data_IF_892867405720
#
_entry.id   IF_892867405720
#
_cell.length_a   1.000
_cell.length_b   1.000
_cell.length_c   1.000
_cell.angle_alpha   90.00
_cell.angle_beta   90.00
_cell.angle_gamma   90.00
#
_symmetry.space_group_name_H-M   'P 1'
#
loop_
_entity.id
_entity.type
_entity.pdbx_description
1 polymer ?
#
# COMPACT_ATOMS: atom_id res chain seq x y z
N UNK A 1 7.75 24.38 -4.05
CA UNK A 1 6.86 23.79 -2.45
C UNK A 1 7.38 21.99 -2.46
N UNK A 2 8.47 21.24 -1.49
CA UNK A 2 8.51 20.48 -1.17
C UNK A 2 6.92 19.69 -0.74
N UNK A 3 7.24 17.88 -0.97
CA UNK A 3 5.88 17.53 -0.58
C UNK A 3 5.58 17.65 0.85
N UNK A 4 6.43 17.87 1.54
CA UNK A 4 6.60 18.04 3.21
C UNK A 4 5.84 19.03 3.58
N UNK A 5 6.46 20.50 3.12
CA UNK A 5 6.04 22.16 3.02
C UNK A 5 4.26 21.68 2.84
N UNK A 6 3.80 20.81 1.62
CA UNK A 6 2.51 20.68 1.14
C UNK A 6 1.78 20.01 2.45
N UNK A 7 1.85 19.26 2.76
CA UNK A 7 1.78 17.73 4.33
C UNK A 7 1.92 18.96 5.17
N UNK A 8 2.72 20.00 5.34
CA UNK A 8 2.40 20.38 6.87
C UNK A 8 0.95 22.02 6.71
N UNK A 9 1.58 22.16 5.24
CA UNK A 9 0.04 23.32 5.22
C UNK A 9 -1.28 22.77 5.17
N UNK A 10 -1.43 21.43 5.14
CA UNK A 10 -3.09 20.64 5.09
C UNK A 10 -2.97 19.70 6.45
N UNK A 11 -1.79 20.32 7.62
CA UNK A 11 -1.86 19.32 8.71
C UNK A 11 -3.41 20.01 9.53
N UNK A 12 -3.87 18.89 10.20
CA UNK A 12 -5.11 18.98 11.09
C UNK A 12 -4.53 18.09 12.28
N UNK A 13 -4.76 19.12 13.58
CA UNK A 13 -4.00 18.57 14.77
C UNK A 13 -5.46 17.58 15.38
N UNK A 14 -5.97 18.12 15.20
CA UNK A 14 -7.31 17.26 15.75
C UNK A 14 -7.16 15.44 15.12
N UNK A 15 -6.47 15.43 13.83
CA UNK A 15 -7.00 14.27 12.89
C UNK A 15 -5.50 13.77 13.42
N UNK A 16 -4.60 14.37 13.52
CA UNK A 16 -3.78 13.99 14.09
C UNK A 16 -3.53 13.02 15.66
N UNK A 17 -4.43 13.19 16.06
CA UNK A 17 -4.32 12.72 17.74
C UNK A 17 -5.28 11.43 17.47
N UNK A 18 -6.46 11.35 16.44
CA UNK A 18 -7.10 10.09 15.84
C UNK A 18 -6.43 9.17 15.22
N UNK A 19 -4.86 9.47 14.21
CA UNK A 19 -4.40 8.72 13.77
C UNK A 19 -3.35 7.89 14.25
N UNK A 20 -2.75 8.73 15.54
CA UNK A 20 -2.20 8.26 16.22
C UNK A 20 -2.58 6.95 16.88
N UNK A 21 -3.73 7.26 17.11
CA UNK A 21 -4.49 5.88 17.70
C UNK A 21 -4.76 4.67 17.37
N UNK A 22 -4.86 5.09 15.79
CA UNK A 22 -5.03 4.39 14.80
C UNK A 22 -3.94 3.35 14.26
N UNK A 23 -2.74 4.03 14.66
CA UNK A 23 -1.18 3.27 14.24
C UNK A 23 -0.20 3.05 15.38
N UNK A 24 -0.46 2.54 16.68
CA UNK A 24 0.08 2.63 17.36
C UNK A 24 1.44 1.64 17.63
N UNK A 25 1.91 1.22 16.49
CA UNK A 25 2.89 0.95 16.15
C UNK A 25 4.23 2.05 15.64
N UNK A 26 3.47 3.23 15.12
CA UNK A 26 3.91 3.80 14.28
C UNK A 26 4.48 5.45 15.30
N UNK A 27 5.77 5.87 15.59
CA UNK A 27 6.21 6.83 16.33
C UNK A 27 5.35 7.75 16.19
N UNK A 28 4.34 8.40 17.47
CA UNK A 28 3.64 10.00 16.87
C UNK A 28 4.60 11.01 16.20
N UNK A 29 5.64 11.35 16.68
CA UNK A 29 5.92 12.17 15.91
C UNK A 29 6.68 12.53 14.07
N UNK A 30 6.37 11.10 13.69
CA UNK A 30 6.45 11.07 12.57
C UNK A 30 5.26 11.32 12.37
N UNK A 31 3.61 11.63 12.80
CA UNK A 31 2.74 11.52 12.09
C UNK A 31 2.67 13.43 11.71
N UNK A 32 2.31 13.36 10.90
CA UNK A 32 1.66 15.18 10.91
C UNK A 32 0.48 15.14 11.02
N UNK A 33 -0.37 14.31 10.57
CA UNK A 33 -2.23 14.41 10.68
C UNK A 33 -2.62 14.78 9.68
N UNK A 34 -2.59 14.62 8.30
CA UNK A 34 -3.32 14.63 7.12
C UNK A 34 -4.28 13.84 6.42
N UNK A 35 -5.37 14.36 6.14
CA UNK A 35 -6.29 13.52 5.72
C UNK A 35 -6.10 12.76 4.16
N UNK A 36 -6.55 12.01 4.20
CA UNK A 36 -5.99 11.07 3.25
C UNK A 36 -7.13 11.52 1.50
N UNK A 37 -7.50 12.13 1.77
CA UNK A 37 -8.16 13.52 0.30
C UNK A 37 -7.17 14.29 -0.11
N UNK A 38 -6.93 14.84 0.80
CA UNK A 38 -5.16 16.09 0.62
C UNK A 38 -4.45 15.55 0.41
N UNK A 39 -3.56 14.26 0.99
CA UNK A 39 -2.48 13.50 0.23
C UNK A 39 -2.78 12.59 -0.85
N UNK A 40 -3.75 12.63 -1.12
CA UNK A 40 -4.10 11.86 -2.65
C UNK A 40 -4.23 13.24 -3.46
N UNK A 41 -4.37 14.27 -3.50
CA UNK A 41 -4.61 16.02 -3.91
C UNK A 41 -3.31 15.91 -4.24
N UNK A 42 -1.79 16.15 -3.44
CA UNK A 42 -0.77 16.29 -3.40
C UNK A 42 -0.09 15.33 -4.04
N UNK A 43 -0.44 13.96 -3.76
CA UNK A 43 -0.08 12.79 -4.70
C UNK A 43 0.16 13.07 -6.53
N UNK A 44 -1.34 13.53 -6.49
CA UNK A 44 -1.54 13.80 -8.12
C UNK A 44 -0.65 14.97 -8.09
N UNK A 45 -1.05 16.19 -7.39
CA UNK A 45 -0.14 17.13 -7.82
C UNK A 45 0.97 17.02 -8.78
N UNK A 46 1.90 16.57 -7.38
CA UNK A 46 3.44 15.91 -7.76
C UNK A 46 3.43 15.30 -8.71
N UNK A 47 2.77 14.36 -8.91
CA UNK A 47 3.09 13.46 -10.43
C UNK A 47 2.52 13.99 -11.54
N UNK A 48 1.99 14.87 -11.63
CA UNK A 48 1.45 15.73 -13.17
C UNK A 48 2.38 16.88 -13.19
N UNK A 49 3.06 17.47 -12.37
CA UNK A 49 3.93 19.00 -12.58
C UNK A 49 4.72 18.91 -11.31
N UNK A 50 5.44 17.97 -10.80
CA UNK A 50 6.37 18.03 -10.08
C UNK A 50 7.87 17.16 -10.56
N UNK A 51 8.65 17.09 -9.78
CA UNK A 51 9.80 16.30 -10.03
C UNK A 51 9.47 14.43 -9.01
N UNK A 52 8.52 14.08 -9.53
CA UNK A 52 7.98 13.20 -8.71
C UNK A 52 8.77 11.91 -8.49
N UNK A 53 9.57 11.75 -9.34
CA UNK A 53 10.99 10.94 -9.82
C UNK A 53 11.68 10.65 -8.27
N UNK A 54 12.74 12.23 -8.66
CA UNK A 54 13.49 12.87 -7.38
C UNK A 54 12.71 12.77 -6.18
N UNK A 55 11.61 12.77 -5.86
CA UNK A 55 10.35 12.10 -4.84
C UNK A 55 10.87 11.07 -4.54
N UNK A 56 10.03 10.20 -4.96
CA UNK A 56 10.26 8.67 -5.24
C UNK A 56 11.95 7.66 -4.75
N UNK A 57 12.78 9.16 -5.05
CA UNK A 57 13.91 8.75 -4.88
C UNK A 57 14.90 9.13 -3.00
N UNK A 58 13.85 9.89 -3.14
CA UNK A 58 14.23 10.07 -1.63
C UNK A 58 13.89 8.93 -0.28
N UNK A 59 13.48 7.53 -0.73
CA UNK A 59 13.11 6.79 0.13
C UNK A 59 14.03 6.28 0.95
N UNK A 60 14.33 5.95 2.23
CA UNK A 60 12.87 6.07 3.05
C UNK A 60 12.74 7.35 3.14
N UNK A 61 11.29 7.35 3.45
CA UNK A 61 10.71 8.74 3.87
C UNK A 61 10.80 8.60 5.60
N UNK A 62 10.74 9.70 6.52
CA UNK A 62 10.55 9.94 7.91
C UNK A 62 9.43 10.21 8.25
N UNK A 63 8.39 10.62 7.37
CA UNK A 63 6.82 11.28 8.12
C UNK A 63 5.99 10.00 6.78
N UNK A 64 5.15 9.29 8.19
CA UNK A 64 4.31 8.80 7.79
C UNK A 64 2.94 8.99 6.37
N UNK A 65 2.69 10.17 6.71
CA UNK A 65 2.19 10.87 5.31
C UNK A 65 2.84 11.45 4.15
N UNK A 66 4.05 10.79 4.00
CA UNK A 66 4.95 10.87 3.17
C UNK A 66 5.17 9.72 2.09
N UNK A 67 5.38 8.82 3.29
CA UNK A 67 5.51 6.90 2.39
C UNK A 67 4.05 6.62 2.28
N UNK A 68 2.63 7.80 2.30
CA UNK A 68 1.63 6.93 1.91
C UNK A 68 1.06 8.53 0.40
N UNK A 69 1.90 9.12 0.49
CA UNK A 69 1.96 10.01 -1.22
C UNK A 69 3.05 9.37 -1.97
N UNK A 70 4.29 8.96 -1.11
CA UNK A 70 5.06 7.76 -2.34
C UNK A 70 4.04 6.96 -3.03
N UNK A 71 3.37 5.86 -2.24
CA UNK A 71 2.97 4.85 -2.35
C UNK A 71 1.67 5.16 -3.43
N UNK A 72 1.23 6.55 -3.67
CA UNK A 72 -0.14 7.11 -4.06
C UNK A 72 0.41 7.45 -5.58
N UNK A 73 1.73 7.94 -5.45
CA UNK A 73 2.52 8.05 -7.08
C UNK A 73 2.69 6.92 -7.52
N UNK A 74 3.33 5.95 -6.68
CA UNK A 74 3.66 4.71 -7.37
C UNK A 74 2.24 4.06 -7.93
N UNK A 75 1.30 3.81 -7.24
CA UNK A 75 -0.10 3.69 -7.44
C UNK A 75 -0.07 4.58 -9.09
N UNK A 76 0.00 5.57 -9.49
CA UNK A 76 -0.51 6.19 -11.10
C UNK A 76 0.81 6.21 -12.19
N UNK A 77 1.61 4.71 -11.66
CA UNK A 77 2.57 5.28 -12.71
C UNK A 77 1.78 3.91 -13.37
N UNK A 78 1.55 3.95 -15.20
CA UNK A 78 1.28 3.19 -16.14
C UNK A 78 2.01 2.59 -16.83
N UNK A 79 3.23 2.29 -16.86
CA UNK A 79 4.02 1.23 -17.05
C UNK A 79 4.21 0.71 -16.16
N UNK A 80 3.77 -1.19 -16.36
CA UNK A 80 3.73 -2.02 -15.66
C UNK A 80 5.34 -2.27 -14.67
N UNK A 81 6.27 -2.66 -15.10
CA UNK A 81 7.60 -3.01 -15.53
C UNK A 81 8.11 -1.60 -14.29
N UNK A 82 8.16 -0.55 -14.60
CA UNK A 82 8.42 0.78 -13.82
C UNK A 82 7.72 0.26 -12.67
N UNK A 83 6.48 -0.09 -12.68
CA UNK A 83 5.68 0.31 -11.25
C UNK A 83 5.96 -0.92 -10.43
N UNK A 84 5.90 -2.02 -11.11
CA UNK A 84 6.67 -2.81 -10.00
C UNK A 84 7.91 -2.83 -9.38
N UNK A 85 9.14 -1.95 -9.92
CA UNK A 85 10.52 -2.00 -9.48
C UNK A 85 10.09 -1.02 -8.16
N UNK A 86 8.94 0.29 -8.77
CA UNK A 86 8.94 1.17 -7.57
C UNK A 86 8.33 0.63 -6.29
N UNK A 87 7.61 -0.32 -6.56
CA UNK A 87 6.81 -1.09 -5.59
C UNK A 87 7.45 -2.05 -4.95
N UNK A 88 8.38 -2.87 -5.46
CA UNK A 88 9.51 -3.48 -4.80
C UNK A 88 10.56 -2.52 -4.10
N UNK A 89 10.99 -1.50 -4.47
CA UNK A 89 11.67 -0.67 -3.88
C UNK A 89 11.40 -0.60 -2.81
N UNK A 90 10.16 0.12 -2.61
CA UNK A 90 9.54 0.83 -1.65
C UNK A 90 8.78 -0.54 -0.39
N UNK A 91 8.48 -1.30 -0.97
CA UNK A 91 7.78 -2.42 0.20
C UNK A 91 8.83 -2.48 1.49
N UNK A 92 10.18 -2.60 1.49
CA UNK A 92 10.98 -2.54 2.55
C UNK A 92 10.69 -1.58 3.73
N UNK A 93 10.19 -0.83 3.46
CA UNK A 93 9.88 0.54 4.03
C UNK A 93 8.39 0.82 4.96
N UNK A 94 7.58 -0.21 4.07
CA UNK A 94 6.16 0.02 4.81
C UNK A 94 6.21 -1.02 5.97
N UNK A 95 5.83 0.19 7.07
CA UNK A 95 5.82 -0.08 8.42
C UNK A 95 4.10 0.01 9.12
N UNK A 96 3.45 -0.21 8.74
CA UNK A 96 2.18 -0.36 8.62
C UNK A 96 0.98 -0.58 8.04
N UNK A 97 0.19 -0.96 7.99
CA UNK A 97 -1.06 -1.78 7.28
C UNK A 97 -1.71 -0.30 6.08
N UNK A 98 -2.11 1.07 7.15
CA UNK A 98 -2.40 2.32 5.68
C UNK A 98 -1.63 2.64 4.70
N UNK A 99 -0.57 2.14 4.98
CA UNK A 99 0.37 2.31 3.56
C UNK A 99 0.26 1.22 2.55
N UNK A 100 0.05 -0.10 3.07
CA UNK A 100 0.41 -1.63 2.63
C UNK A 100 -1.23 -1.86 1.50
N UNK A 101 -2.02 -0.63 1.92
CA UNK A 101 -3.75 -1.14 1.85
C UNK A 101 -4.30 -0.09 1.07
N UNK A 102 -3.82 1.44 1.19
CA UNK A 102 -5.05 2.47 0.62
C UNK A 102 -4.35 1.99 -1.19
N UNK A 103 -2.98 2.50 -1.31
CA UNK A 103 -2.66 2.09 -2.90
C UNK A 103 -2.72 1.08 -3.35
N UNK A 104 -3.72 0.66 -4.43
CA UNK A 104 -3.59 0.43 -5.56
C UNK A 104 -2.95 0.29 -7.10
N UNK A 105 -1.92 -0.33 -7.61
CA UNK A 105 -1.62 0.48 -8.80
C UNK A 105 -2.58 0.26 -10.58
N UNK A 106 -2.78 1.33 -10.75
CA UNK A 106 -3.74 1.14 -12.07
C UNK A 106 -3.23 0.17 -13.03
N UNK A 107 -2.00 -0.23 -13.16
CA UNK A 107 -1.78 -0.58 -14.47
C UNK A 107 -1.57 -2.27 -13.89
N UNK A 108 -2.02 -2.60 -12.95
CA UNK A 108 -2.33 -3.92 -12.53
C UNK A 108 -3.54 -4.65 -13.43
N UNK A 109 -4.53 -3.90 -13.01
CA UNK A 109 -5.60 -4.77 -13.72
C UNK A 109 -5.27 -5.19 -15.29
N UNK A 110 -4.18 -4.67 -15.93
CA UNK A 110 -4.56 -5.27 -17.34
C UNK A 110 -3.33 -6.15 -17.39
N UNK A 111 -2.75 -6.37 -16.40
CA UNK A 111 -1.10 -7.27 -16.22
C UNK A 111 -1.10 -8.53 -15.54
N UNK A 112 -2.74 -9.38 -15.24
CA UNK A 112 -2.88 -10.25 -14.03
C UNK A 112 -1.70 -11.08 -14.49
N UNK A 113 -1.34 -11.82 -16.00
CA UNK A 113 -0.12 -12.94 -15.96
C UNK A 113 0.56 -12.53 -15.15
N UNK A 114 1.47 -11.28 -15.73
CA UNK A 114 2.43 -10.75 -15.19
C UNK A 114 2.38 -10.46 -13.95
N UNK A 115 1.22 -9.73 -13.25
CA UNK A 115 1.58 -9.41 -12.09
C UNK A 115 1.50 -10.41 -10.94
N UNK A 116 1.01 -11.85 -11.35
CA UNK A 116 0.83 -13.15 -10.38
C UNK A 116 1.84 -13.74 -9.61
N UNK A 117 2.63 -13.70 -10.77
CA UNK A 117 4.59 -14.45 -9.77
C UNK A 117 4.79 -13.11 -8.79
N UNK A 118 5.08 -12.03 -8.89
CA UNK A 118 4.89 -11.17 -8.07
C UNK A 118 4.17 -11.17 -6.65
N UNK A 119 3.20 -11.13 -6.42
CA UNK A 119 2.13 -11.59 -5.71
C UNK A 119 2.71 -12.60 -4.99
N UNK A 120 3.16 -13.66 -5.60
CA UNK A 120 3.46 -14.92 -5.16
C UNK A 120 4.60 -14.83 -4.14
N UNK A 121 5.72 -13.60 -4.65
CA UNK A 121 7.10 -13.42 -3.92
C UNK A 121 6.56 -12.31 -2.74
N UNK A 122 5.59 -11.82 -3.22
CA UNK A 122 5.54 -10.70 -2.28
C UNK A 122 4.65 -11.32 -0.96
N UNK A 123 3.87 -12.15 -1.03
CA UNK A 123 2.95 -13.41 0.37
C UNK A 123 4.34 -14.24 0.56
N UNK A 124 4.95 -14.62 -0.07
CA UNK A 124 6.30 -15.37 0.62
C UNK A 124 7.08 -14.68 1.68
N UNK A 125 7.27 -13.29 1.71
CA UNK A 125 8.08 -12.27 2.13
C UNK A 125 7.83 -12.60 3.95
N UNK A 126 9.05 -12.49 4.47
CA UNK A 126 8.90 -12.36 5.77
C UNK A 126 8.64 -11.22 6.45
N UNK A 127 8.66 -9.88 6.07
CA UNK A 127 8.08 -8.87 6.24
C UNK A 127 6.62 -8.71 5.95
N UNK A 128 5.79 -8.43 7.09
CA UNK A 128 4.76 -8.56 7.45
C UNK A 128 3.77 -8.08 6.57
N UNK A 129 4.31 -6.40 5.82
CA UNK A 129 3.68 -5.48 5.37
C UNK A 129 3.84 -5.77 3.67
N UNK A 130 4.74 -6.42 3.59
CA UNK A 130 5.28 -6.97 2.06
C UNK A 130 4.28 -7.88 1.84
N UNK A 131 4.11 -8.89 3.02
CA UNK A 131 3.03 -9.92 2.25
C UNK A 131 1.89 -9.82 2.53
N UNK A 132 1.63 -8.79 3.38
CA UNK A 132 -0.10 -8.38 3.30
C UNK A 132 -0.78 -7.91 2.06
N UNK A 133 0.77 -6.43 1.61
CA UNK A 133 0.70 -6.01 0.38
C UNK A 133 -0.01 -7.44 -0.69
N UNK A 134 0.57 -8.70 -0.88
CA UNK A 134 1.26 -9.43 -1.78
C UNK A 134 -0.49 -9.83 -1.76
N UNK A 135 -1.05 -10.54 -0.46
CA UNK A 135 -2.34 -10.68 -0.46
C UNK A 135 -3.43 -9.68 -0.44
N UNK A 136 -3.48 -8.33 -0.05
CA UNK A 136 -3.88 -7.31 -0.78
C UNK A 136 -4.19 -7.52 -1.97
N UNK A 137 -3.50 -7.17 -2.82
CA UNK A 137 -3.25 -7.22 -4.10
C UNK A 137 -3.88 -8.32 -5.09
N UNK A 138 -4.18 -9.68 -4.53
CA UNK A 138 -5.00 -11.25 -5.15
C UNK A 138 -5.49 -11.14 -4.41
N UNK A 139 -6.22 -10.44 -3.35
CA UNK A 139 -7.96 -10.12 -3.10
C UNK A 139 -8.07 -8.93 -4.28
N UNK A 140 -7.78 -7.59 -4.28
CA UNK A 140 -8.13 -6.96 -5.49
C UNK A 140 -8.73 -7.09 -6.52
N UNK A 141 -7.67 -8.21 -7.24
CA UNK A 141 -7.36 -8.04 -8.76
C UNK A 141 -7.41 -9.35 -8.96
N UNK A 142 -8.18 -10.45 -8.18
CA UNK A 142 -7.74 -12.02 -8.70
C UNK A 142 -9.26 -13.08 -8.18
N UNK A 143 -9.89 -12.08 -7.23
CA UNK A 143 -11.31 -12.42 -6.88
C UNK A 143 -12.52 -12.48 -8.10
N UNK A 144 -12.53 -12.11 -9.03
CA UNK A 144 -13.66 -12.55 -9.85
C UNK A 144 -13.20 -13.22 -10.65
N UNK A 145 -13.14 -12.74 -12.65
CA UNK A 145 -12.97 -13.86 -13.37
C UNK A 145 -11.53 -14.56 -13.23
N UNK A 146 -10.93 -14.40 -12.78
CA UNK A 146 -9.38 -14.90 -12.64
C UNK A 146 -8.90 -15.90 -11.29
N UNK A 147 -10.41 -15.41 -10.47
CA UNK A 147 -9.76 -16.82 -9.39
C UNK A 147 -9.77 -18.01 -9.71
N UNK A 148 -9.19 -18.32 -8.95
CA UNK A 148 -8.71 -19.89 -8.40
C UNK A 148 -8.64 -20.58 -6.80
N UNK A 149 -9.01 -21.50 -6.87
CA UNK A 149 -9.29 -22.17 -5.60
C UNK A 149 -7.85 -22.31 -5.22
N UNK A 150 -6.82 -22.53 -5.57
CA UNK A 150 -5.45 -22.64 -5.32
C UNK A 150 -5.09 -21.04 -4.55
N UNK A 151 -5.47 -20.12 -4.96
CA UNK A 151 -5.55 -18.61 -3.91
C UNK A 151 -5.92 -18.80 -2.72
N UNK A 152 -6.74 -19.99 -1.87
CA UNK A 152 -6.92 -19.44 -0.85
C UNK A 152 -6.16 -20.17 -0.17
N UNK A 153 -5.32 -21.65 -0.34
CA UNK A 153 -4.31 -22.08 0.07
C UNK A 153 -3.05 -21.33 0.42
N UNK A 154 -3.13 -20.76 -1.34
CA UNK A 154 -1.88 -19.60 -0.60
C UNK A 154 -1.94 -18.23 0.25
N UNK A 155 -3.17 -18.09 0.56
CA UNK A 155 -3.66 -17.39 1.87
C UNK A 155 -3.46 -18.26 3.06
N UNK A 156 -3.88 -19.43 2.90
CA UNK A 156 -4.38 -20.32 4.17
C UNK A 156 -2.62 -20.64 4.94
N UNK A 157 -2.02 -21.04 3.66
CA UNK A 157 -0.59 -21.51 4.28
C UNK A 157 0.41 -20.24 4.85
N UNK A 158 0.02 -19.13 4.10
CA UNK A 158 1.14 -18.02 4.77
C UNK A 158 1.20 -18.28 6.43
N UNK A 159 2.67 -18.66 6.89
CA UNK A 159 2.69 -18.79 8.17
C UNK A 159 2.93 -17.35 8.92
N UNK A 160 2.58 -17.51 10.70
CA UNK A 160 2.88 -16.34 10.96
C UNK A 160 2.17 -15.56 12.18
N UNK A 161 2.74 -15.31 12.80
CA UNK A 161 1.74 -14.78 14.38
C UNK A 161 1.56 -13.43 14.51
N UNK A 162 1.68 -12.75 13.43
CA UNK A 162 1.48 -11.33 13.51
C UNK A 162 0.01 -10.94 13.51
N UNK A 163 -0.51 -10.13 14.34
CA UNK A 163 -1.79 -9.38 14.04
C UNK A 163 -2.44 -9.02 13.22
N UNK A 164 -1.57 -8.15 12.02
CA UNK A 164 -1.72 -7.34 10.83
C UNK A 164 -1.93 -8.42 9.71
N UNK A 165 -1.20 -9.66 9.81
CA UNK A 165 -0.91 -10.67 9.24
C UNK A 165 -2.11 -11.79 8.90
N UNK A 166 -2.43 -12.04 10.23
CA UNK A 166 -3.40 -12.64 10.35
C UNK A 166 -4.76 -12.22 10.04
N UNK A 167 -4.81 -10.56 10.45
CA UNK A 167 -6.21 -9.51 10.02
C UNK A 167 -6.21 -9.89 8.44
N UNK A 168 -5.16 -10.06 7.50
CA UNK A 168 -5.32 -9.55 5.92
C UNK A 168 -5.89 -11.10 5.11
N UNK A 169 -5.29 -11.91 6.40
CA UNK A 169 -6.14 -13.52 6.21
C UNK A 169 -7.44 -14.11 6.41
N UNK A 170 -7.83 -12.62 7.66
CA UNK A 170 -9.56 -13.18 7.60
C UNK A 170 -10.21 -12.24 6.94
N UNK A 171 -9.85 -11.15 6.18
CA UNK A 171 -10.05 -10.08 5.27
C UNK A 171 -10.74 -11.04 4.28
N UNK A 172 -8.99 -11.71 3.67
CA UNK A 172 -9.60 -11.92 2.30
C UNK A 172 -10.26 -13.05 2.42
N UNK A 173 -10.47 -13.79 3.27
CA UNK A 173 -11.93 -15.03 3.16
C UNK A 173 -12.82 -14.48 3.24
N UNK A 174 -12.99 -13.40 4.68
CA UNK A 174 -14.43 -13.05 4.50
C UNK A 174 -14.97 -12.10 3.22
N UNK A 175 -14.11 -11.51 2.12
CA UNK A 175 -14.37 -10.90 0.82
C UNK A 175 -14.96 -12.21 -0.03
N UNK A 176 -14.21 -13.20 -0.53
CA UNK A 176 -14.53 -14.71 -0.73
C UNK A 176 -15.56 -14.79 -0.78
N UNK A 177 -16.42 -14.83 0.63
CA UNK A 177 -17.30 -15.40 1.01
C UNK A 177 -18.89 -14.74 0.47
N UNK A 178 -18.60 -12.99 0.15
CA UNK A 178 -19.43 -12.61 -0.63
C UNK A 178 -19.39 -12.14 -1.39
N UNK A 179 -18.53 -12.47 -2.36
CA UNK A 179 -18.17 -12.65 -4.15
C UNK A 179 -18.90 -13.82 -4.88
N UNK A 180 -19.19 -14.88 -3.90
CA UNK A 180 -19.84 -16.10 -4.76
C UNK A 180 -20.63 -16.70 -3.91
N UNK A 181 -21.20 -16.01 -2.89
CA UNK A 181 -22.94 -15.77 -2.82
C UNK A 181 -23.90 -15.27 -3.24
#
# INVERSE_FOLDING_TARGET
>A
MSVYEQLMHARDEKYRQFQIKLVPGIDPDTIIGVRTPAMRAIAKDVYRNGDWEAFLDEAPHQYYEEKLVHFFIVAMIRDFDACVARVEAFLPYVDCWPISDQATPTCFKKHHEQLLPYIRKWMDSDHVYTARFGMRMLMNEFLDADFRVEYLEWVADKQGEDYYLKMMQAWYFAKIGRAHV
#
